data_IF_573890461738
#
_entry.id   IF_573890461738
#
_cell.length_a   1.000
_cell.length_b   1.000
_cell.length_c   1.000
_cell.angle_alpha   90.00
_cell.angle_beta   90.00
_cell.angle_gamma   90.00
#
_symmetry.space_group_name_H-M   'P 1'
#
loop_
_entity.id
_entity.type
_entity.pdbx_description
1 polymer ?
#
# COMPACT_ATOMS: atom_id res chain seq x y z
N UNK A 1 -15.73 -16.01 35.43
CA UNK A 1 -15.10 -17.51 34.89
C UNK A 1 -14.90 -16.85 33.41
N UNK A 2 -14.94 -16.41 32.67
CA UNK A 2 -14.91 -16.03 31.35
C UNK A 2 -13.35 -15.65 31.05
N UNK A 3 -13.51 -14.21 31.69
CA UNK A 3 -11.87 -13.97 31.92
C UNK A 3 -10.66 -14.74 32.16
N UNK A 4 -10.90 -15.74 33.33
CA UNK A 4 -9.83 -16.84 33.73
C UNK A 4 -9.57 -18.06 32.36
N UNK A 5 -10.96 -18.57 31.88
CA UNK A 5 -10.76 -19.32 30.42
C UNK A 5 -10.27 -18.46 29.56
N UNK A 6 -10.38 -17.42 29.11
CA UNK A 6 -10.07 -16.60 27.91
C UNK A 6 -8.21 -16.09 27.95
N UNK A 7 -7.82 -16.22 29.49
CA UNK A 7 -6.18 -15.97 30.04
C UNK A 7 -5.65 -17.12 30.11
N UNK A 8 -6.27 -18.67 30.25
CA UNK A 8 -5.64 -19.63 30.01
C UNK A 8 -5.82 -20.52 28.64
N UNK A 9 -6.39 -19.97 27.74
CA UNK A 9 -6.50 -20.10 26.43
C UNK A 9 -5.54 -19.25 25.57
N UNK A 10 -4.98 -17.87 26.00
CA UNK A 10 -4.14 -17.16 25.22
C UNK A 10 -2.71 -18.16 25.99
N UNK A 11 -2.56 -18.11 27.14
CA UNK A 11 -1.54 -19.21 27.29
C UNK A 11 -1.03 -20.21 26.82
N UNK A 12 -2.06 -20.80 26.23
CA UNK A 12 -1.63 -22.21 25.46
C UNK A 12 -1.76 -22.07 24.01
N UNK A 13 -2.21 -20.90 23.50
CA UNK A 13 -2.64 -20.56 21.77
C UNK A 13 -1.67 -19.28 22.16
N UNK A 14 -0.72 -19.21 20.64
CA UNK A 14 -0.31 -17.69 19.79
C UNK A 14 -1.37 -17.26 19.85
N UNK A 15 -0.98 -15.47 19.88
CA UNK A 15 -1.63 -14.67 19.50
C UNK A 15 -2.09 -14.69 18.07
N UNK A 16 -1.23 -15.14 17.03
CA UNK A 16 -1.23 -14.77 15.58
C UNK A 16 -2.62 -15.99 15.42
N UNK A 17 -2.55 -17.43 16.27
CA UNK A 17 -3.75 -18.49 15.91
C UNK A 17 -4.53 -17.49 16.35
N UNK A 18 -5.08 -17.34 17.47
CA UNK A 18 -6.26 -16.83 18.17
C UNK A 18 -6.80 -15.64 16.59
N UNK A 19 -5.97 -14.61 16.86
CA UNK A 19 -6.34 -14.10 15.49
C UNK A 19 -6.77 -14.30 14.23
N UNK A 20 -5.79 -15.10 13.58
CA UNK A 20 -5.28 -15.30 12.10
C UNK A 20 -6.35 -16.23 11.90
N UNK A 21 -7.01 -17.46 13.41
CA UNK A 21 -7.46 -18.86 12.22
C UNK A 21 -8.88 -19.09 13.53
N UNK A 22 -8.45 -18.73 14.89
CA UNK A 22 -9.56 -18.69 15.95
C UNK A 22 -10.68 -17.85 16.03
N UNK A 23 -10.60 -16.72 15.78
CA UNK A 23 -11.93 -16.09 15.63
C UNK A 23 -12.52 -15.88 14.50
N UNK A 24 -12.00 -16.16 13.35
CA UNK A 24 -13.25 -16.15 12.15
C UNK A 24 -14.14 -17.50 12.11
N UNK A 25 -13.63 -18.48 12.70
CA UNK A 25 -14.28 -19.73 12.98
C UNK A 25 -15.38 -20.03 14.28
N UNK A 26 -15.13 -19.09 15.25
CA UNK A 26 -15.84 -18.56 16.45
C UNK A 26 -17.06 -17.82 15.69
N UNK A 27 -16.41 -17.04 14.84
CA UNK A 27 -17.96 -16.27 14.94
C UNK A 27 -18.49 -15.99 13.29
N UNK A 28 -17.98 -17.01 12.51
CA UNK A 28 -18.78 -18.00 11.66
C UNK A 28 -19.48 -18.84 12.34
N UNK A 29 -19.43 -19.86 13.10
CA UNK A 29 -19.36 -20.77 13.98
C UNK A 29 -20.78 -20.49 14.70
N UNK A 30 -20.84 -18.94 15.33
CA UNK A 30 -22.24 -18.45 16.11
C UNK A 30 -22.84 -17.84 14.92
N UNK A 31 -22.33 -17.28 13.46
CA UNK A 31 -23.58 -17.02 12.65
C UNK A 31 -24.49 -18.23 11.82
N UNK A 32 -23.34 -18.76 11.72
CA UNK A 32 -24.07 -20.14 11.21
C UNK A 32 -25.15 -20.81 11.85
N UNK A 33 -24.82 -20.86 13.56
CA UNK A 33 -25.84 -21.68 14.21
C UNK A 33 -27.23 -20.70 14.28
N UNK A 34 -26.89 -18.72 14.27
CA UNK A 34 -28.20 -18.40 14.20
C UNK A 34 -28.83 -18.13 12.73
N UNK A 35 -28.67 -18.32 11.88
CA UNK A 35 -28.76 -18.98 10.37
C UNK A 35 -30.12 -19.82 10.76
N UNK A 36 -29.00 -21.21 10.81
CA UNK A 36 -29.63 -22.39 11.33
C UNK A 36 -31.08 -22.00 12.09
N UNK A 37 -30.99 -21.31 13.28
CA UNK A 37 -32.19 -21.21 14.16
C UNK A 37 -32.74 -20.28 13.81
N UNK A 38 -32.31 -19.37 13.44
CA UNK A 38 -33.69 -18.65 12.07
C UNK A 38 -34.09 -19.48 11.06
N UNK A 39 -33.62 -20.13 10.41
CA UNK A 39 -34.05 -20.17 8.77
C UNK A 39 -34.53 -22.21 8.96
N UNK A 40 -33.88 -22.88 10.19
CA UNK A 40 -34.30 -24.29 9.60
C UNK A 40 -34.95 -24.27 10.68
N UNK A 41 -36.58 -25.25 10.36
CA UNK A 41 -37.55 -25.91 10.78
C UNK A 41 -37.20 -27.00 12.02
N UNK A 42 -37.84 -26.73 13.27
CA UNK A 42 -37.63 -27.90 14.61
C UNK A 42 -36.15 -27.13 15.06
N UNK A 43 -35.16 -26.57 14.32
CA UNK A 43 -33.73 -26.44 14.71
C UNK A 43 -34.14 -25.55 15.86
N UNK A 44 -35.26 -24.80 16.39
CA UNK A 44 -35.52 -23.64 17.17
C UNK A 44 -35.80 -24.48 18.42
N UNK A 45 -36.68 -25.27 17.91
CA UNK A 45 -37.50 -26.50 18.97
C UNK A 45 -36.31 -27.44 19.87
N UNK A 46 -35.06 -27.90 19.26
CA UNK A 46 -34.39 -28.72 19.58
C UNK A 46 -33.56 -27.62 20.11
N UNK A 47 -32.84 -26.46 20.13
CA UNK A 47 -32.21 -25.73 20.86
C UNK A 47 -32.76 -25.26 22.28
N UNK A 48 -34.14 -24.71 22.50
CA UNK A 48 -34.99 -24.77 23.55
C UNK A 48 -34.63 -25.99 24.73
N UNK A 49 -35.19 -26.98 23.71
CA UNK A 49 -35.36 -28.26 24.53
C UNK A 49 -33.88 -28.98 25.03
N UNK A 50 -32.58 -28.63 24.36
CA UNK A 50 -31.33 -28.50 24.88
C UNK A 50 -30.90 -27.01 25.84
N UNK A 51 -31.86 -26.24 26.16
CA UNK A 51 -31.27 -25.19 26.64
C UNK A 51 -32.55 -25.27 28.09
N UNK A 52 -32.96 -26.23 28.16
CA UNK A 52 -34.00 -26.24 29.14
C UNK A 52 -33.57 -27.25 30.10
N UNK A 53 -32.13 -28.30 29.38
CA UNK A 53 -31.79 -29.36 30.17
C UNK A 53 -30.94 -28.45 31.64
N UNK A 54 -30.42 -29.09 31.86
CA UNK A 54 -29.71 -29.27 33.96
C UNK A 54 -28.39 -28.15 33.24
N UNK A 55 -28.39 -27.50 34.25
CA UNK A 55 -27.09 -26.26 34.16
C UNK A 55 -26.02 -26.90 33.91
N UNK A 56 -25.43 -28.21 34.30
CA UNK A 56 -24.24 -29.17 33.94
C UNK A 56 -23.86 -29.46 32.66
N UNK A 57 -25.21 -29.95 32.30
CA UNK A 57 -25.46 -30.53 30.71
C UNK A 57 -24.94 -29.47 29.59
N UNK A 58 -25.80 -28.40 30.15
CA UNK A 58 -25.82 -26.97 28.85
C UNK A 58 -24.23 -26.43 29.11
N UNK A 59 -23.95 -26.72 30.59
CA UNK A 59 -22.32 -26.25 30.66
C UNK A 59 -21.41 -27.16 29.69
N UNK A 60 -21.41 -28.23 29.68
CA UNK A 60 -20.53 -29.50 29.05
C UNK A 60 -20.73 -29.29 27.67
N UNK A 61 -21.96 -28.91 27.55
CA UNK A 61 -22.14 -28.52 25.90
C UNK A 61 -21.71 -27.59 25.21
N UNK A 62 -21.40 -26.52 25.63
CA UNK A 62 -20.68 -25.60 25.80
C UNK A 62 -19.40 -25.96 25.51
N UNK A 63 -18.27 -26.26 26.39
CA UNK A 63 -17.37 -26.74 26.74
C UNK A 63 -16.86 -27.93 25.43
N UNK A 64 -18.11 -28.78 24.80
CA UNK A 64 -17.65 -29.28 23.64
C UNK A 64 -17.56 -28.35 22.57
N UNK A 65 -18.31 -27.83 22.46
CA UNK A 65 -18.78 -26.86 21.32
C UNK A 65 -17.37 -26.08 21.14
N UNK A 66 -16.96 -25.35 22.18
CA UNK A 66 -15.73 -24.51 22.03
C UNK A 66 -14.56 -25.69 21.67
N UNK A 67 -14.45 -26.18 22.08
CA UNK A 67 -13.43 -27.38 22.08
C UNK A 67 -13.58 -28.00 20.52
N UNK A 68 -14.63 -28.35 19.83
CA UNK A 68 -14.81 -28.16 18.73
C UNK A 68 -14.04 -27.49 17.51
N UNK A 69 -15.08 -26.31 17.95
CA UNK A 69 -14.58 -24.76 17.14
C UNK A 69 -12.96 -24.56 17.39
N UNK A 70 -12.49 -25.13 18.27
CA UNK A 70 -10.57 -24.86 18.92
C UNK A 70 -10.11 -25.73 17.59
N UNK A 71 -10.95 -27.04 17.20
CA UNK A 71 -9.72 -28.04 16.55
C UNK A 71 -9.95 -27.36 15.33
N UNK A 72 -11.54 -27.33 14.82
CA UNK A 72 -11.69 -27.03 13.54
C UNK A 72 -10.77 -25.70 12.66
N UNK A 73 -10.57 -24.86 13.66
CA UNK A 73 -9.65 -23.50 13.44
C UNK A 73 -8.29 -24.29 12.96
N UNK A 74 -8.25 -25.09 13.84
CA UNK A 74 -6.35 -25.78 13.94
C UNK A 74 -6.37 -26.54 12.81
N UNK A 75 -7.43 -27.21 12.37
CA UNK A 75 -7.14 -28.15 11.13
C UNK A 75 -7.25 -27.31 9.82
N UNK A 76 -8.09 -25.87 9.91
CA UNK A 76 -8.08 -25.09 8.59
C UNK A 76 -6.85 -24.36 8.52
N UNK A 77 -6.29 -23.53 9.49
CA UNK A 77 -4.38 -23.20 9.53
C UNK A 77 -3.58 -23.39 8.83
N UNK A 78 -3.56 -25.24 8.56
CA UNK A 78 -2.40 -25.68 7.02
C UNK A 78 -3.20 -25.37 6.06
N UNK A 79 -4.44 -24.82 5.82
CA UNK A 79 -5.17 -24.74 4.94
C UNK A 79 -5.36 -23.50 4.28
N UNK A 80 -4.79 -22.71 4.97
CA UNK A 80 -4.79 -21.10 4.27
C UNK A 80 -4.43 -20.69 2.86
N UNK A 81 -3.23 -21.36 3.45
CA UNK A 81 -2.18 -21.37 1.74
C UNK A 81 -2.77 -21.58 0.74
N UNK A 82 -3.91 -22.55 0.88
CA UNK A 82 -4.14 -23.24 -0.18
C UNK A 82 -5.76 -22.40 -0.64
N UNK A 83 -5.68 -22.02 0.28
CA UNK A 83 -7.51 -20.89 0.42
C UNK A 83 -6.88 -19.65 -0.34
N UNK A 84 -5.49 -19.07 -0.36
CA UNK A 84 -5.28 -17.78 -0.68
C UNK A 84 -4.41 -18.47 -2.17
N UNK A 85 -3.92 -19.26 -2.26
CA UNK A 85 -3.64 -20.10 -3.80
C UNK A 85 -5.15 -20.16 -4.74
N UNK A 86 -6.31 -20.07 -3.85
CA UNK A 86 -7.25 -20.13 -4.60
C UNK A 86 -8.00 -18.67 -5.11
N UNK A 87 -7.63 -17.59 -4.04
CA UNK A 87 -8.46 -16.45 -4.59
C UNK A 87 -7.09 -15.57 -5.01
N UNK A 88 -5.95 -16.62 -5.67
CA UNK A 88 -4.64 -16.03 -5.88
C UNK A 88 -5.43 -16.14 -7.36
N UNK A 89 -6.08 -16.84 -8.00
CA UNK A 89 -6.92 -17.56 -9.11
C UNK A 89 -5.92 -18.60 -9.65
N UNK A 90 -5.22 -19.27 -9.09
CA UNK A 90 -4.05 -19.93 -9.44
C UNK A 90 -5.07 -21.45 -9.83
N UNK A 91 -6.12 -21.67 -8.96
CA UNK A 91 -6.56 -23.70 -9.76
C UNK A 91 -7.95 -23.08 -10.06
N UNK A 92 -8.87 -22.64 -9.70
CA UNK A 92 -10.23 -22.63 -9.90
C UNK A 92 -10.56 -21.99 -11.58
N UNK A 93 -9.75 -20.78 -11.49
CA UNK A 93 -10.05 -19.69 -12.94
C UNK A 93 -9.81 -21.03 -14.27
N UNK A 94 -10.70 -20.73 -15.08
CA UNK A 94 -10.70 -21.69 -16.29
C UNK A 94 -10.01 -20.44 -16.94
N UNK A 95 -9.15 -21.21 -18.21
CA UNK A 95 -7.96 -20.41 -18.93
C UNK A 95 -8.59 -19.12 -19.38
N UNK A 96 -9.61 -19.43 -19.83
CA UNK A 96 -10.19 -17.96 -20.99
C UNK A 96 -11.24 -16.83 -19.68
N UNK A 97 -11.14 -17.31 -18.67
CA UNK A 97 -11.65 -16.17 -17.69
C UNK A 97 -10.54 -15.57 -17.37
N UNK A 98 -9.16 -16.42 -16.97
CA UNK A 98 -8.29 -15.77 -16.47
C UNK A 98 -7.53 -15.09 -17.68
N UNK A 99 -7.83 -15.35 -18.56
CA UNK A 99 -6.86 -14.75 -19.89
C UNK A 99 -7.47 -13.20 -19.60
N UNK A 100 -8.68 -13.09 -19.67
CA UNK A 100 -9.96 -11.86 -19.92
C UNK A 100 -9.29 -11.36 -18.94
N UNK A 101 -9.53 -11.38 -17.28
CA UNK A 101 -8.88 -10.67 -16.06
C UNK A 101 -7.55 -10.90 -16.25
N UNK A 102 -6.33 -11.49 -17.04
CA UNK A 102 -4.94 -10.90 -16.85
C UNK A 102 -5.12 -9.45 -18.01
N UNK A 103 -6.05 -9.38 -19.33
CA UNK A 103 -5.84 -8.68 -19.62
C UNK A 103 -7.04 -7.28 -19.69
N UNK A 104 -7.88 -7.12 -18.29
CA UNK A 104 -8.82 -6.23 -18.00
C UNK A 104 -6.94 -5.80 -16.96
N UNK A 105 -6.36 -6.09 -15.67
CA UNK A 105 -5.41 -5.90 -15.33
C UNK A 105 -4.30 -5.18 -16.10
N UNK A 106 -4.12 -5.83 -17.28
CA UNK A 106 -3.17 -5.01 -18.30
C UNK A 106 -2.94 -3.36 -18.71
N UNK A 107 -4.50 -3.61 -18.84
CA UNK A 107 -5.19 -2.26 -18.59
C UNK A 107 -5.33 -1.19 -17.66
N UNK A 108 -5.36 -1.39 -17.01
CA UNK A 108 -5.06 -1.10 -15.46
C UNK A 108 -3.77 -0.51 -15.14
N UNK A 109 -3.01 -1.40 -15.40
CA UNK A 109 -1.43 -1.36 -15.43
C UNK A 109 -0.98 -0.24 -16.25
N UNK A 110 -1.34 -0.10 -17.31
CA UNK A 110 -0.97 0.97 -18.39
C UNK A 110 -1.62 2.30 -18.48
N UNK A 111 -2.53 2.38 -17.68
CA UNK A 111 -3.30 3.73 -17.44
C UNK A 111 -2.69 4.08 -15.97
N UNK A 112 -1.54 2.71 -14.73
CA UNK A 112 -0.86 3.70 -13.98
C UNK A 112 0.36 4.08 -14.73
N UNK A 113 1.07 3.13 -15.29
CA UNK A 113 2.21 3.46 -15.94
C UNK A 113 2.48 5.44 -16.85
N UNK A 114 1.02 5.43 -17.75
CA UNK A 114 1.12 6.64 -18.24
C UNK A 114 0.81 7.75 -17.13
N UNK A 115 -0.05 7.35 -15.83
CA UNK A 115 -0.05 8.27 -14.90
C UNK A 115 1.41 8.63 -14.31
N UNK A 116 1.89 7.63 -14.39
CA UNK A 116 3.15 8.31 -13.58
C UNK A 116 3.98 8.26 -15.11
N UNK A 117 3.85 8.17 -15.98
CA UNK A 117 5.15 8.85 -17.12
C UNK A 117 4.54 10.66 -16.99
N UNK A 118 3.64 11.06 -16.85
CA UNK A 118 2.89 12.03 -16.87
C UNK A 118 3.38 12.81 -16.08
N UNK A 119 3.73 12.30 -14.61
CA UNK A 119 4.03 13.04 -13.15
C UNK A 119 5.42 13.13 -12.95
N UNK A 120 6.14 12.36 -14.02
CA UNK A 120 7.59 12.16 -13.83
C UNK A 120 7.71 13.53 -15.11
N UNK A 121 7.36 13.57 -15.63
CA UNK A 121 7.15 14.52 -17.20
C UNK A 121 6.88 15.95 -16.63
N UNK A 122 5.99 16.16 -15.68
CA UNK A 122 5.52 17.27 -14.75
C UNK A 122 6.69 17.78 -14.16
N UNK A 123 7.39 16.87 -13.16
CA UNK A 123 8.21 16.92 -12.04
C UNK A 123 9.32 17.78 -12.83
N UNK A 124 10.01 16.42 -13.75
CA UNK A 124 10.66 16.99 -14.95
C UNK A 124 10.84 18.62 -15.03
N UNK A 125 9.76 19.06 -15.90
CA UNK A 125 9.49 20.35 -16.24
C UNK A 125 9.29 21.31 -15.52
N UNK A 126 8.66 21.33 -13.77
CA UNK A 126 8.66 22.30 -12.98
C UNK A 126 10.21 22.03 -12.58
N UNK A 127 10.70 21.37 -12.44
CA UNK A 127 12.24 21.19 -11.71
C UNK A 127 13.58 22.08 -12.75
N UNK A 128 13.01 21.99 -14.17
CA UNK A 128 13.67 22.44 -15.17
C UNK A 128 13.65 24.07 -15.04
N UNK A 129 12.13 24.89 -14.57
CA UNK A 129 11.87 25.48 -14.89
C UNK A 129 12.72 26.20 -12.81
N UNK A 130 12.34 25.81 -12.51
CA UNK A 130 12.94 26.36 -11.19
C UNK A 130 14.43 26.61 -10.96
N UNK A 131 14.83 25.44 -11.78
CA UNK A 131 16.29 25.97 -12.24
C UNK A 131 16.63 27.13 -12.90
N UNK A 132 16.32 27.31 -14.13
CA UNK A 132 15.98 28.18 -15.06
C UNK A 132 15.53 29.63 -14.57
N UNK A 133 14.54 29.84 -13.48
CA UNK A 133 13.96 30.89 -12.88
C UNK A 133 14.79 32.04 -11.84
N UNK A 134 15.98 31.20 -10.91
CA UNK A 134 16.99 31.56 -10.86
C UNK A 134 17.97 32.44 -11.61
N UNK A 135 18.22 31.70 -12.66
CA UNK A 135 19.07 32.43 -13.95
C UNK A 135 18.26 33.85 -14.29
N UNK A 136 17.45 33.43 -14.90
CA UNK A 136 16.68 34.33 -15.68
C UNK A 136 16.44 35.66 -14.51
N UNK A 137 15.75 35.44 -13.39
CA UNK A 137 15.23 36.64 -12.75
C UNK A 137 16.15 37.35 -12.14
N UNK A 138 17.87 36.44 -11.90
CA UNK A 138 18.92 37.12 -11.59
C UNK A 138 19.63 37.80 -12.52
N UNK A 139 19.16 37.58 -13.92
CA UNK A 139 19.82 38.41 -14.89
C UNK A 139 19.11 39.81 -15.35
N UNK A 140 17.75 39.09 -15.36
CA UNK A 140 16.88 40.57 -15.36
C UNK A 140 16.36 41.59 -14.04
N UNK A 141 16.94 41.14 -12.74
CA UNK A 141 17.64 42.14 -11.33
C UNK A 141 18.72 42.87 -12.00
N UNK A 142 19.13 41.95 -12.60
CA UNK A 142 20.99 43.02 -13.14
C UNK A 142 20.85 43.55 -14.59
N UNK A 143 20.14 43.87 -15.32
CA UNK A 143 19.82 44.18 -16.13
C UNK A 143 18.90 45.36 -16.19
N UNK A 144 18.37 45.74 -14.98
CA UNK A 144 17.36 46.75 -14.30
C UNK A 144 18.35 47.79 -13.61
N UNK A 145 19.79 47.43 -13.88
CA UNK A 145 20.76 48.53 -13.79
C UNK A 145 21.13 50.17 -14.59
N UNK A 146 20.27 49.28 -16.02
CA UNK A 146 20.10 50.73 -16.92
C UNK A 146 18.35 51.22 -16.79
N UNK A 147 18.14 51.64 -16.17
CA UNK A 147 16.54 52.64 -16.27
C UNK A 147 16.29 52.45 -17.35
N UNK A 148 14.89 52.01 -17.95
CA UNK A 148 13.82 52.37 -18.67
C UNK A 148 12.75 53.46 -18.14
N UNK A 149 12.38 53.99 -18.59
CA UNK A 149 11.12 54.85 -18.49
C UNK A 149 10.25 54.36 -17.64
N UNK A 150 10.48 54.99 -16.06
CA UNK A 150 9.56 53.93 -15.11
C UNK A 150 8.56 54.51 -14.60
N UNK A 151 7.67 55.17 -16.02
CA UNK A 151 5.94 55.56 -15.41
C UNK A 151 4.95 54.64 -15.76
N UNK A 152 5.59 53.17 -15.93
CA UNK A 152 4.25 52.39 -16.30
C UNK A 152 4.26 51.40 -14.86
N UNK A 153 3.43 51.93 -14.22
CA UNK A 153 2.91 51.06 -12.89
C UNK A 153 2.40 49.76 -13.28
N UNK A 154 1.79 49.54 -14.50
CA UNK A 154 1.13 48.80 -14.88
C UNK A 154 1.97 47.06 -15.21
N UNK A 155 2.86 47.05 -15.01
CA UNK A 155 3.74 45.57 -15.11
C UNK A 155 4.29 45.70 -14.01
N UNK A 156 4.22 46.32 -12.93
CA UNK A 156 4.07 45.43 -11.02
C UNK A 156 2.50 44.79 -11.22
N UNK A 157 1.50 45.37 -11.52
CA UNK A 157 0.30 45.24 -11.24
C UNK A 157 0.01 43.92 -11.97
N UNK A 158 0.54 43.77 -13.00
CA UNK A 158 0.38 42.59 -14.08
C UNK A 158 1.43 41.17 -13.40
N UNK A 159 2.63 41.41 -13.10
CA UNK A 159 3.22 40.70 -12.07
C UNK A 159 2.35 39.68 -10.97
N UNK A 160 1.89 41.05 -10.08
CA UNK A 160 1.02 40.43 -9.14
C UNK A 160 -0.51 39.89 -9.53
N UNK A 161 -0.93 40.09 -10.62
CA UNK A 161 -2.19 39.33 -11.16
C UNK A 161 -1.53 38.55 -10.73
N UNK A 162 -0.49 37.84 -12.06
CA UNK A 162 -0.22 36.60 -12.82
C UNK A 162 0.67 35.59 -11.48
N UNK A 163 1.26 36.28 -10.52
CA UNK A 163 1.51 35.53 -9.78
C UNK A 163 0.22 35.18 -8.42
N UNK A 164 -0.78 36.21 -8.43
CA UNK A 164 -2.22 35.81 -7.35
C UNK A 164 -2.80 34.21 -8.68
N UNK A 165 -2.94 34.65 -9.59
CA UNK A 165 -3.35 33.69 -10.76
C UNK A 165 -2.62 32.01 -10.60
N UNK A 166 -1.20 32.54 -10.48
CA UNK A 166 -0.94 30.61 -9.89
C UNK A 166 -1.48 30.28 -8.33
N UNK A 167 -1.03 31.59 -7.74
CA UNK A 167 -2.04 31.09 -6.30
C UNK A 167 -2.80 30.36 -6.38
N UNK A 168 -4.09 30.83 -6.80
CA UNK A 168 -5.47 30.42 -7.06
C UNK A 168 -5.79 29.10 -7.88
N UNK A 169 -4.52 28.79 -8.46
CA UNK A 169 -4.47 27.58 -8.84
C UNK A 169 -3.90 26.95 -8.48
N UNK A 170 -3.10 27.08 -7.64
CA UNK A 170 -2.55 25.97 -6.54
C UNK A 170 -4.01 25.89 -5.43
N UNK A 171 -4.55 26.73 -4.98
CA UNK A 171 -5.30 26.41 -4.10
C UNK A 171 -6.67 25.78 -4.15
N UNK A 172 -6.80 25.98 -5.96
CA UNK A 172 -8.52 25.76 -6.24
C UNK A 172 -8.15 24.10 -6.23
N UNK A 173 -6.74 23.10 -6.75
CA UNK A 173 -6.26 22.32 -6.82
C UNK A 173 -6.25 21.30 -5.44
N UNK A 174 -5.77 22.09 -4.47
CA UNK A 174 -5.17 21.34 -3.13
C UNK A 174 -7.23 21.13 -2.51
N UNK A 175 -7.86 22.04 -2.68
CA UNK A 175 -8.99 21.84 -2.26
C UNK A 175 -9.99 20.73 -2.26
N UNK A 176 -9.35 20.01 -3.65
CA UNK A 176 -10.40 19.18 -4.52
C UNK A 176 -9.79 17.54 -4.15
N UNK A 177 -9.38 17.40 -3.09
CA UNK A 177 -9.54 16.24 -2.30
C UNK A 177 -9.10 14.51 -2.80
N UNK A 178 -10.12 14.98 -4.33
CA UNK A 178 -10.15 13.77 -4.47
C UNK A 178 -9.68 13.87 -6.15
N UNK A 179 -9.15 14.71 -6.89
CA UNK A 179 -8.74 15.24 -7.98
C UNK A 179 -7.50 14.41 -8.38
N UNK A 180 -7.61 13.79 -9.22
CA UNK A 180 -5.72 13.34 -9.95
C UNK A 180 -5.11 13.87 -10.28
N UNK A 181 -5.26 15.50 -10.35
CA UNK A 181 -4.52 16.56 -10.68
C UNK A 181 -4.53 17.55 -9.55
N UNK A 182 -3.55 17.36 -9.11
CA UNK A 182 -2.96 18.81 -7.48
C UNK A 182 -2.30 19.61 -8.10
N UNK A 183 -1.67 19.33 -9.68
CA UNK A 183 -0.72 20.61 -9.97
C UNK A 183 -0.72 21.72 -10.78
N UNK A 184 -0.85 22.98 -10.66
CA UNK A 184 -1.35 23.96 -11.47
C UNK A 184 -0.67 23.50 -13.35
N UNK A 185 -1.63 24.06 -14.31
CA UNK A 185 -1.05 24.05 -15.83
C UNK A 185 0.48 24.78 -15.53
N UNK A 186 1.70 24.11 -16.49
CA UNK A 186 2.90 24.44 -16.30
C UNK A 186 2.97 26.10 -17.00
N UNK A 187 1.98 26.10 -17.96
CA UNK A 187 1.75 27.82 -18.71
C UNK A 187 1.27 28.58 -17.70
N UNK A 188 0.91 28.64 -16.49
CA UNK A 188 0.30 29.70 -15.42
C UNK A 188 1.81 29.81 -14.58
N UNK A 189 2.75 29.01 -14.37
CA UNK A 189 4.07 29.12 -13.95
C UNK A 189 5.17 29.95 -14.82
N UNK A 190 5.00 29.83 -16.31
CA UNK A 190 5.56 30.74 -17.30
C UNK A 190 5.33 31.60 -17.32
N UNK A 191 3.61 32.05 -17.12
CA UNK A 191 3.54 33.61 -17.68
C UNK A 191 3.50 34.17 -16.01
N UNK A 192 3.50 33.32 -14.81
CA UNK A 192 3.61 34.74 -13.43
C UNK A 192 5.25 34.67 -13.92
N UNK A 193 6.47 33.88 -13.87
CA UNK A 193 7.82 33.65 -14.09
C UNK A 193 8.06 34.59 -15.17
N UNK A 194 7.71 35.30 -16.61
CA UNK A 194 7.73 36.23 -16.99
C UNK A 194 7.45 37.43 -16.74
N UNK A 195 6.05 37.32 -15.85
CA UNK A 195 5.26 39.05 -15.81
C UNK A 195 6.46 39.62 -14.63
N UNK A 196 7.10 38.44 -13.62
CA UNK A 196 7.76 39.33 -12.84
C UNK A 196 9.36 39.25 -13.15
N UNK A 197 9.74 38.60 -14.39
CA UNK A 197 10.93 39.20 -14.88
C UNK A 197 10.87 40.33 -15.83
N UNK A 198 9.98 40.48 -16.87
CA UNK A 198 9.52 41.92 -17.26
C UNK A 198 9.68 42.77 -16.05
N UNK A 199 8.83 42.93 -14.81
CA UNK A 199 8.65 43.70 -13.57
C UNK A 199 10.33 43.89 -13.44
N UNK A 200 10.90 42.94 -13.40
CA UNK A 200 11.92 43.05 -12.63
C UNK A 200 13.11 43.68 -13.05
N UNK A 201 13.33 43.39 -14.43
CA UNK A 201 14.12 44.49 -15.56
C UNK A 201 13.54 46.12 -16.02
N UNK A 202 12.12 46.69 -15.64
CA UNK A 202 11.86 47.70 -15.57
C UNK A 202 11.76 48.66 -14.35
N UNK A 203 11.99 48.11 -13.02
CA UNK A 203 12.43 48.74 -12.06
C UNK A 203 13.88 48.78 -11.57
N UNK A 204 14.39 49.44 -11.40
CA UNK A 204 16.45 49.67 -11.39
C UNK A 204 16.23 49.88 -10.39
N UNK A 205 17.20 48.87 -9.70
CA UNK A 205 18.18 48.50 -8.14
C UNK A 205 18.60 50.18 -7.24
N UNK A 206 18.66 51.15 -7.87
CA UNK A 206 19.52 52.40 -7.80
C UNK A 206 18.69 53.20 -7.43
N UNK A 207 18.61 53.91 -5.90
CA UNK A 207 18.33 55.09 -5.06
C UNK A 207 18.15 56.32 -5.88
N UNK A 208 19.30 56.28 -6.27
CA UNK A 208 19.79 57.48 -6.75
C UNK A 208 19.39 58.48 -8.21
N UNK A 209 18.14 57.24 -8.80
CA UNK A 209 17.57 57.24 -10.09
C UNK A 209 15.87 58.46 -9.91
N UNK A 210 16.05 59.73 -10.44
CA UNK A 210 14.58 60.16 -10.25
C UNK A 210 14.07 59.68 -10.57
N UNK A 211 12.42 59.40 -9.46
CA UNK A 211 11.06 58.90 -9.59
C UNK A 211 11.31 57.57 -9.24
N UNK A 212 12.31 57.23 -8.65
CA UNK A 212 12.27 55.81 -7.52
C UNK A 212 11.36 55.62 -6.41
N UNK A 213 10.52 54.73 -6.62
CA UNK A 213 9.31 53.99 -5.66
C UNK A 213 10.08 53.05 -4.89
N UNK A 214 10.32 53.63 -4.02
CA UNK A 214 10.81 51.85 -2.72
C UNK A 214 10.11 50.76 -2.90
N UNK A 215 8.79 51.41 -2.32
CA UNK A 215 7.77 50.76 -2.47
C UNK A 215 7.24 50.11 -3.53
N UNK A 216 7.19 50.13 -4.99
CA UNK A 216 6.89 49.44 -6.17
C UNK A 216 8.28 48.20 -6.24
N UNK A 217 9.65 48.62 -5.99
CA UNK A 217 10.82 47.90 -5.72
C UNK A 217 10.50 47.12 -4.78
N UNK A 218 10.68 46.95 -3.62
CA UNK A 218 10.23 46.17 -2.13
C UNK A 218 8.96 45.24 -2.58
N UNK A 219 7.96 45.55 -3.36
CA UNK A 219 6.77 45.31 -3.91
C UNK A 219 7.49 43.68 -4.80
N UNK A 220 8.15 44.07 -5.90
CA UNK A 220 8.40 43.44 -7.21
C UNK A 220 9.45 42.18 -6.32
N UNK A 221 10.60 42.88 -5.33
CA UNK A 221 11.25 42.05 -4.61
C UNK A 221 10.92 40.72 -3.66
N UNK A 222 9.58 41.52 -3.26
CA UNK A 222 8.98 40.11 -2.12
C UNK A 222 8.22 39.15 -2.90
N UNK A 223 7.63 39.43 -4.66
CA UNK A 223 6.89 38.73 -5.44
C UNK A 223 8.23 37.98 -5.71
N UNK A 224 9.23 38.31 -6.63
CA UNK A 224 10.70 37.36 -6.71
C UNK A 224 10.45 36.49 -5.73
N UNK A 225 10.30 36.69 -4.56
CA UNK A 225 11.03 35.78 -3.36
C UNK A 225 10.17 35.06 -3.14
N UNK A 226 9.05 34.88 -3.07
CA UNK A 226 7.46 34.05 -2.50
C UNK A 226 7.22 33.47 -3.79
N UNK A 227 7.45 33.56 -5.36
CA UNK A 227 7.40 33.10 -6.57
C UNK A 227 8.67 31.97 -6.73
N UNK A 228 9.70 32.16 -6.23
CA UNK A 228 11.08 31.07 -5.90
C UNK A 228 10.30 30.25 -5.06
N UNK A 229 10.02 30.75 -3.87
CA UNK A 229 9.36 29.44 -2.63
C UNK A 229 8.26 28.74 -2.75
N UNK A 230 7.36 29.40 -3.61
CA UNK A 230 6.01 28.54 -4.14
C UNK A 230 6.38 27.80 -5.52
N UNK A 231 7.54 27.93 -6.35
CA UNK A 231 8.43 27.24 -7.29
C UNK A 231 8.75 25.89 -6.42
N UNK A 232 9.76 26.07 -5.16
CA UNK A 232 10.57 24.76 -4.93
C UNK A 232 8.84 24.36 -4.21
N UNK A 233 8.00 24.69 -3.25
CA UNK A 233 7.00 23.70 -2.71
C UNK A 233 5.71 23.12 -4.00
N UNK A 234 6.30 23.20 -4.82
CA UNK A 234 5.21 22.90 -6.59
C UNK A 234 6.25 22.06 -7.09
N UNK A 235 7.27 22.19 -7.12
CA UNK A 235 8.65 20.99 -7.27
C UNK A 235 8.49 19.76 -6.52
N UNK A 236 8.39 20.13 -5.22
CA UNK A 236 8.26 19.19 -4.35
C UNK A 236 6.87 18.44 -4.50
N UNK A 237 5.99 19.08 -4.37
CA UNK A 237 4.73 18.57 -4.68
C UNK A 237 4.47 17.56 -5.56
N UNK A 238 4.82 17.76 -6.86
CA UNK A 238 5.41 17.39 -8.14
C UNK A 238 6.00 15.94 -7.77
N UNK A 239 7.58 15.93 -7.11
CA UNK A 239 7.95 14.54 -6.64
C UNK A 239 7.08 13.89 -5.98
N UNK A 240 6.36 14.05 -4.77
CA UNK A 240 5.51 13.08 -4.22
C UNK A 240 4.63 12.78 -4.67
N UNK A 241 3.69 13.36 -5.86
CA UNK A 241 2.92 13.01 -6.84
C UNK A 241 3.69 11.59 -7.49
N UNK A 242 4.66 11.87 -8.12
CA UNK A 242 5.20 11.28 -8.98
C UNK A 242 5.65 9.77 -7.79
N UNK A 243 5.97 10.02 -6.99
CA UNK A 243 6.52 8.81 -6.11
C UNK A 243 5.32 7.97 -5.25
N UNK A 244 4.24 8.85 -5.21
CA UNK A 244 3.55 8.13 -5.14
C UNK A 244 1.85 7.25 -6.28
N UNK A 245 2.56 7.88 -7.38
CA UNK A 245 2.41 6.90 -8.54
C UNK A 245 3.30 5.72 -9.07
N UNK A 246 4.50 5.94 -8.85
CA UNK A 246 5.41 4.84 -8.91
C UNK A 246 4.87 3.68 -7.62
N UNK A 247 5.16 4.32 -6.17
CA UNK A 247 4.59 3.36 -5.65
C UNK A 247 3.35 2.26 -5.84
N UNK A 248 2.10 3.04 -6.40
CA UNK A 248 1.23 2.46 -6.38
C UNK A 248 1.25 1.45 -8.33
N UNK A 249 2.43 1.56 -8.71
CA UNK A 249 2.73 0.77 -9.64
C UNK A 249 3.54 -0.63 -9.27
N UNK A 250 4.34 -0.43 -8.84
CA UNK A 250 5.73 -0.89 -7.65
C UNK A 250 4.37 -2.06 -7.11
N UNK A 251 4.26 -1.27 -5.85
CA UNK A 251 3.17 -2.31 -5.17
C UNK A 251 2.25 -3.37 -5.39
N UNK A 252 1.63 -3.11 -6.87
CA UNK A 252 0.66 -3.77 -7.46
C UNK A 252 0.89 -4.34 -8.77
N UNK A 253 1.94 -4.20 -9.28
CA UNK A 253 2.06 -5.09 -10.32
C UNK A 253 3.60 -5.66 -10.63
N UNK A 254 3.54 -6.66 -11.04
CA UNK A 254 5.44 -6.83 -11.79
C UNK A 254 5.03 -6.68 -13.45
N UNK A 255 6.25 -5.77 -13.88
CA UNK A 255 5.87 -5.71 -15.99
C UNK A 255 5.90 -6.25 -16.90
N UNK A 256 6.46 -7.76 -16.48
CA UNK A 256 6.39 -8.74 -16.99
C UNK A 256 5.62 -10.29 -16.68
N UNK A 257 5.01 -10.11 -15.78
CA UNK A 257 4.14 -11.22 -14.78
C UNK A 257 2.87 -10.73 -14.39
N UNK A 258 2.08 -9.90 -15.23
CA UNK A 258 0.76 -9.43 -14.50
C UNK A 258 0.01 -10.81 -14.44
N UNK A 259 -1.00 -10.48 -13.26
CA UNK A 259 -1.91 -11.57 -13.10
C UNK A 259 -3.34 -11.30 -12.67
N UNK A 260 -3.61 -12.85 -12.46
CA UNK A 260 -5.34 -12.80 -12.82
C UNK A 260 -6.30 -11.81 -12.11
N UNK A 261 -5.73 -11.59 -10.48
CA UNK A 261 -6.62 -11.28 -9.51
C UNK A 261 -5.24 -10.29 -9.03
N UNK A 262 -5.96 -9.00 -8.42
CA UNK A 262 -5.22 -8.07 -7.84
C UNK A 262 -4.28 -8.66 -6.71
N UNK A 263 -4.87 -9.71 -5.64
CA UNK A 263 -4.06 -10.39 -4.94
C UNK A 263 -2.76 -11.20 -5.57
N UNK A 264 -2.74 -11.72 -6.66
CA UNK A 264 -1.68 -12.55 -7.08
C UNK A 264 -0.71 -11.51 -7.22
N UNK A 265 -1.46 -10.36 -8.21
CA UNK A 265 -0.77 -8.95 -8.80
C UNK A 265 -0.13 -8.24 -7.42
N UNK A 266 -0.34 -8.15 -6.69
CA UNK A 266 0.80 -7.58 -4.90
C UNK A 266 1.56 -8.59 -4.53
N UNK A 267 1.12 -10.11 -4.57
CA UNK A 267 1.83 -11.15 -4.38
C UNK A 267 3.25 -11.13 -5.02
N UNK A 268 3.03 -11.41 -6.44
CA UNK A 268 3.78 -10.98 -7.60
C UNK A 268 4.82 -9.97 -7.26
N UNK A 269 4.38 -8.83 -7.35
CA UNK A 269 5.39 -7.68 -7.02
C UNK A 269 5.80 -7.55 -5.09
N UNK A 270 5.50 -8.27 -4.15
CA UNK A 270 6.34 -8.31 -3.36
C UNK A 270 7.58 -9.35 -3.59
N UNK A 271 7.13 -10.16 -4.46
CA UNK A 271 8.28 -11.48 -4.69
C UNK A 271 9.10 -11.02 -5.42
N UNK A 272 9.33 -10.45 -6.26
CA UNK A 272 9.48 -9.67 -7.47
C UNK A 272 10.40 -8.11 -6.70
N UNK A 273 10.19 -7.60 -5.63
CA UNK A 273 10.60 -6.71 -5.23
C UNK A 273 12.26 -7.04 -4.54
N UNK A 274 12.53 -8.11 -4.03
CA UNK A 274 13.72 -8.55 -3.58
C UNK A 274 14.80 -8.89 -5.11
N UNK A 275 14.05 -8.93 -6.09
CA UNK A 275 14.85 -9.77 -7.30
C UNK A 275 15.48 -8.21 -8.10
N UNK A 276 14.37 -7.10 -7.54
CA UNK A 276 15.36 -6.01 -8.81
C UNK A 276 15.96 -5.16 -7.52
N UNK A 277 15.59 -5.17 -6.27
CA UNK A 277 16.39 -4.26 -5.41
C UNK A 277 17.60 -5.26 -4.96
N UNK A 278 17.70 -6.40 -5.09
CA UNK A 278 19.13 -6.95 -4.54
C UNK A 278 19.23 -8.37 -5.08
N UNK A 279 18.70 -8.41 -6.47
CA UNK A 279 19.38 -9.57 -6.90
C UNK A 279 18.83 -10.71 -6.71
N UNK A 280 18.32 -10.82 -5.84
CA UNK A 280 18.31 -12.25 -5.31
C UNK A 280 16.52 -12.95 -4.93
N UNK A 281 16.25 -13.98 -5.32
CA UNK A 281 15.22 -14.63 -5.20
C UNK A 281 14.31 -14.29 -3.94
N UNK A 282 13.02 -14.20 -4.03
CA UNK A 282 12.35 -14.05 -2.38
C UNK A 282 12.05 -15.29 -1.89
N UNK A 283 11.88 -16.48 -2.41
CA UNK A 283 11.55 -17.71 -1.62
C UNK A 283 13.02 -18.37 -1.01
N UNK A 284 14.18 -17.80 -2.12
CA UNK A 284 15.61 -17.52 -1.32
C UNK A 284 15.85 -17.22 -0.09
N UNK A 285 16.08 -15.70 0.19
CA UNK A 285 16.04 -15.15 1.18
C UNK A 285 15.16 -14.77 2.44
N UNK A 286 13.96 -15.04 2.01
CA UNK A 286 12.73 -14.73 2.65
C UNK A 286 12.93 -16.12 4.41
N UNK A 287 12.87 -17.09 3.76
CA UNK A 287 13.25 -18.31 4.79
C UNK A 287 14.56 -17.96 5.83
N UNK A 288 15.59 -17.35 5.17
CA UNK A 288 16.85 -17.01 5.87
C UNK A 288 16.57 -15.92 6.61
N UNK A 289 15.90 -15.06 6.39
CA UNK A 289 15.56 -13.79 7.03
C UNK A 289 14.64 -13.92 8.63
N UNK A 290 14.49 -14.70 8.31
CA UNK A 290 13.35 -15.29 9.92
C UNK A 290 14.78 -15.27 10.76
N UNK A 291 15.49 -16.21 10.70
CA UNK A 291 16.23 -16.34 11.62
C UNK A 291 17.25 -15.11 11.80
N UNK A 292 17.09 -14.34 11.44
CA UNK A 292 17.51 -12.71 11.82
C UNK A 292 16.25 -12.33 12.22
N UNK A 293 15.11 -12.15 11.64
CA UNK A 293 13.46 -11.34 12.80
C UNK A 293 13.68 -12.00 13.92
N UNK A 294 13.82 -13.08 14.29
CA UNK A 294 13.74 -13.62 15.29
C UNK A 294 14.22 -12.57 16.58
N UNK A 295 15.14 -12.16 16.44
CA UNK A 295 16.38 -11.71 17.20
C UNK A 295 15.60 -10.21 17.59
N UNK A 296 15.21 -9.46 16.91
CA UNK A 296 14.45 -8.51 16.66
C UNK A 296 13.29 -8.61 17.33
N UNK A 297 12.79 -8.48 18.19
CA UNK A 297 11.18 -8.54 18.65
C UNK A 297 10.48 -7.37 18.51
N UNK A 298 10.42 -6.03 17.44
CA UNK A 298 9.39 -5.24 17.06
C UNK A 298 9.29 -5.38 15.90
N UNK A 299 10.47 -5.73 14.88
CA UNK A 299 9.97 -6.09 13.73
C UNK A 299 9.32 -7.83 13.61
N UNK A 300 9.82 -8.70 14.43
CA UNK A 300 9.21 -10.23 14.81
C UNK A 300 7.25 -9.33 14.70
N UNK A 301 7.27 -9.14 15.65
CA UNK A 301 6.05 -8.29 15.83
C UNK A 301 4.98 -7.80 15.16
N UNK A 302 5.69 -7.51 14.27
CA UNK A 302 5.38 -6.43 13.31
C UNK A 302 4.80 -7.68 12.27
N UNK A 303 5.46 -8.30 11.54
CA UNK A 303 5.45 -9.69 10.86
C UNK A 303 4.82 -10.19 10.77
N UNK A 304 4.60 -10.69 12.44
CA UNK A 304 3.77 -11.52 12.89
C UNK A 304 2.46 -11.00 12.49
N UNK A 305 1.97 -9.86 13.32
CA UNK A 305 1.01 -9.54 13.40
C UNK A 305 0.28 -9.12 11.85
N UNK A 306 1.32 -8.78 10.87
CA UNK A 306 0.57 -8.38 9.45
C UNK A 306 0.18 -10.29 9.22
N UNK A 307 0.70 -10.73 9.05
CA UNK A 307 0.70 -12.26 8.70
C UNK A 307 -0.56 -12.57 9.42
N UNK A 308 -0.69 -12.60 10.52
CA UNK A 308 -2.21 -13.17 11.01
C UNK A 308 -3.47 -11.80 10.77
N UNK A 309 -3.16 -10.74 10.30
CA UNK A 309 -4.16 -9.87 10.13
C UNK A 309 -4.51 -10.64 8.37
N UNK A 310 -3.78 -10.67 7.11
CA UNK A 310 -3.48 -11.42 6.28
C UNK A 310 -4.33 -12.87 6.11
N UNK A 311 -3.78 -14.18 7.20
CA UNK A 311 -4.64 -14.82 7.41
C UNK A 311 -5.90 -14.82 8.04
N UNK A 312 -6.10 -13.98 9.11
CA UNK A 312 -7.31 -13.65 9.36
C UNK A 312 -8.52 -13.51 7.51
N UNK A 313 -8.04 -12.50 7.24
CA UNK A 313 -8.52 -11.99 6.13
C UNK A 313 -9.35 -13.31 5.04
N UNK A 314 -8.23 -13.89 4.71
CA UNK A 314 -8.51 -14.69 3.72
C UNK A 314 -9.33 -16.22 4.34
N UNK A 315 -9.33 -16.49 5.82
CA UNK A 315 -10.33 -17.57 6.17
C UNK A 315 -11.42 -16.55 6.35
N UNK A 316 -11.70 -15.45 7.18
CA UNK A 316 -12.77 -15.08 6.87
C UNK A 316 -13.54 -14.84 5.76
N UNK A 317 -13.10 -14.60 4.43
CA UNK A 317 -13.27 -14.53 2.89
C UNK A 317 -13.76 -15.33 2.57
N UNK A 318 -13.17 -16.81 2.96
CA UNK A 318 -13.53 -18.18 2.26
C UNK A 318 -14.36 -18.69 3.68
N UNK A 319 -14.54 -18.78 4.64
CA UNK A 319 -15.62 -19.14 5.53
C UNK A 319 -17.18 -18.18 5.09
N UNK A 320 -16.94 -17.10 4.71
CA UNK A 320 -18.53 -16.27 3.93
C UNK A 320 -18.46 -16.77 3.00
N UNK A 321 -17.42 -17.45 1.98
CA UNK A 321 -18.23 -17.55 0.57
C UNK A 321 -18.87 -19.26 0.47
N UNK A 322 -18.31 -20.05 1.68
CA UNK A 322 -18.44 -21.27 1.74
C UNK A 322 -19.74 -21.42 2.85
N UNK A 323 -20.20 -21.00 3.67
CA UNK A 323 -20.90 -20.30 4.22
C UNK A 323 -22.11 -19.38 3.42
N UNK A 324 -22.37 -18.90 2.60
CA UNK A 324 -23.24 -17.92 2.05
C UNK A 324 -23.58 -19.27 1.01
N UNK A 325 -22.64 -20.18 0.47
CA UNK A 325 -23.17 -21.11 -0.37
C UNK A 325 -23.79 -22.05 0.41
N UNK A 326 -23.77 -22.88 1.37
CA UNK A 326 -23.75 -23.84 1.90
C UNK A 326 -25.35 -23.13 2.41
N UNK A 327 -25.43 -22.14 2.93
CA UNK A 327 -27.14 -21.59 3.74
C UNK A 327 -28.00 -21.06 2.05
N UNK A 328 -27.69 -20.32 1.49
CA UNK A 328 -28.21 -20.36 0.24
C UNK A 328 -29.21 -21.56 -0.04
N UNK A 329 -27.92 -23.22 -0.45
CA UNK A 329 -28.67 -23.93 -0.90
C UNK A 329 -29.60 -24.71 -0.20
N UNK A 330 -29.04 -24.77 1.64
CA UNK A 330 -29.51 -24.89 2.51
C UNK A 330 -31.41 -24.67 2.68
N UNK A 331 -31.31 -23.20 2.46
CA UNK A 331 -32.82 -22.97 2.55
C UNK A 331 -33.81 -23.04 1.76
N UNK A 332 -32.78 -22.87 0.12
CA UNK A 332 -34.12 -23.79 -0.61
C UNK A 332 -34.49 -24.57 -0.42
N UNK A 333 -34.02 -26.03 -0.12
CA UNK A 333 -34.74 -27.15 0.26
C UNK A 333 -35.66 -27.35 1.50
N UNK A 334 -34.65 -26.46 2.74
CA UNK A 334 -35.68 -26.87 4.04
C UNK A 334 -35.79 -25.34 4.57
N UNK A 335 -35.48 -24.46 4.14
CA UNK A 335 -35.79 -23.14 4.75
C UNK A 335 -37.54 -22.54 4.66
N UNK A 336 -37.94 -22.40 5.91
CA UNK A 336 -39.58 -21.64 5.68
C UNK A 336 -39.46 -20.35 5.18
N UNK A 337 -38.09 -19.55 6.18
CA UNK A 337 -38.25 -17.90 6.08
C UNK A 337 -37.54 -17.82 5.21
N UNK A 338 -38.50 -17.22 4.09
CA UNK A 338 -37.95 -16.21 2.88
C UNK A 338 -37.15 -15.24 2.84
N UNK A 339 -37.19 -14.61 4.10
CA UNK A 339 -36.44 -13.30 4.32
C UNK A 339 -35.25 -13.64 4.72
N UNK A 340 -34.68 -15.13 5.67
CA UNK A 340 -33.77 -15.52 6.10
C UNK A 340 -32.77 -15.42 4.58
N UNK A 341 -33.75 -16.81 3.75
CA UNK A 341 -32.99 -16.63 2.40
C UNK A 341 -32.53 -15.51 1.74
N UNK A 342 -33.51 -14.74 1.37
CA UNK A 342 -33.18 -13.28 0.89
C UNK A 342 -32.38 -12.13 1.10
N UNK A 343 -31.88 -12.35 2.57
CA UNK A 343 -30.76 -12.22 3.55
C UNK A 343 -29.79 -12.50 3.14
N UNK A 344 -29.67 -13.67 3.19
CA UNK A 344 -28.45 -14.64 3.12
C UNK A 344 -27.79 -14.35 1.41
N UNK A 345 -28.76 -14.93 0.14
CA UNK A 345 -29.01 -14.40 -0.84
C UNK A 345 -28.27 -12.90 -1.02
N UNK A 346 -28.32 -11.73 -0.09
CA UNK A 346 -28.34 -10.57 -0.83
C UNK A 346 -26.92 -10.20 -0.17
N UNK A 347 -26.91 -10.22 1.50
CA UNK A 347 -25.85 -9.92 1.97
C UNK A 347 -24.70 -11.01 2.04
N UNK A 348 -24.54 -12.13 1.94
CA UNK A 348 -23.76 -12.93 1.40
C UNK A 348 -22.56 -12.39 0.50
N UNK A 349 -22.91 -12.64 -0.64
CA UNK A 349 -22.45 -12.09 -1.60
C UNK A 349 -21.31 -10.39 -1.46
N UNK A 350 -22.26 -9.55 -0.98
CA UNK A 350 -21.74 -8.48 -0.48
C UNK A 350 -20.81 -8.61 0.16
N UNK A 351 -21.05 -9.18 1.47
CA UNK A 351 -19.68 -9.50 2.82
C UNK A 351 -18.50 -10.25 1.93
N UNK A 352 -19.12 -11.69 1.17
CA UNK A 352 -17.51 -11.68 0.08
C UNK A 352 -16.45 -10.66 -0.43
N UNK A 353 -17.57 -10.21 -1.28
CA UNK A 353 -16.38 -9.03 -1.65
C UNK A 353 -16.36 -7.94 -1.23
N UNK A 354 -16.89 -7.56 0.63
CA UNK A 354 -15.83 -6.75 1.56
C UNK A 354 -14.77 -7.44 1.72
N UNK A 355 -14.89 -8.86 2.15
CA UNK A 355 -13.73 -9.10 2.59
C UNK A 355 -12.61 -9.60 1.92
N UNK A 356 -13.22 -10.06 0.39
CA UNK A 356 -11.71 -9.85 -0.63
C UNK A 356 -11.22 -8.65 -0.96
N UNK A 357 -11.75 -7.57 -0.42
CA UNK A 357 -10.81 -5.86 -0.71
C UNK A 357 -10.13 -6.10 0.54
N UNK A 358 -10.65 -6.66 1.79
CA UNK A 358 -9.66 -6.53 3.07
C UNK A 358 -8.57 -7.63 3.06
N UNK A 359 -8.83 -8.20 2.07
CA UNK A 359 -7.65 -9.58 1.90
C UNK A 359 -6.71 -8.73 1.06
N UNK A 360 -7.21 -7.91 -0.22
CA UNK A 360 -5.91 -7.17 -1.00
C UNK A 360 -5.71 -5.82 -0.41
N UNK A 361 -6.46 -5.56 0.82
CA UNK A 361 -5.46 -4.39 1.87
C UNK A 361 -4.53 -5.33 2.70
N UNK A 362 -5.04 -6.41 3.49
CA UNK A 362 -3.79 -6.60 4.16
C UNK A 362 -2.56 -7.41 3.53
N UNK A 363 -3.06 -7.35 2.47
CA UNK A 363 -1.68 -8.51 1.36
C UNK A 363 -0.90 -7.01 1.45
N UNK A 364 -1.22 -6.15 0.87
CA UNK A 364 -0.79 -5.22 0.47
C UNK A 364 0.54 -4.39 1.98
N UNK A 365 -0.63 -4.65 2.87
CA UNK A 365 0.18 -4.18 4.44
C UNK A 365 1.30 -5.05 5.08
N UNK A 366 0.79 -6.54 5.09
CA UNK A 366 1.92 -7.40 5.04
C UNK A 366 3.24 -7.50 3.94
N UNK A 367 3.21 -7.16 2.86
CA UNK A 367 3.58 -6.58 1.67
C UNK A 367 4.74 -5.86 2.49
N UNK A 368 4.62 -3.98 2.46
CA UNK A 368 5.02 -3.17 3.03
C UNK A 368 6.03 -3.58 4.21
N UNK A 369 5.29 -4.03 5.24
CA UNK A 369 6.07 -4.42 6.47
C UNK A 369 7.19 -5.58 6.21
N UNK A 370 7.19 -6.36 5.08
CA UNK A 370 7.87 -7.66 4.81
C UNK A 370 9.47 -6.91 4.00
N UNK A 371 9.13 -6.12 2.63
CA UNK A 371 9.80 -5.09 2.38
C UNK A 371 10.76 -4.51 3.21
N UNK A 372 10.29 -3.74 4.48
CA UNK A 372 10.82 -2.94 5.68
C UNK A 372 11.98 -3.91 6.58
N UNK A 373 11.59 -5.56 6.66
CA UNK A 373 12.34 -6.17 7.16
C UNK A 373 13.36 -6.99 6.40
N UNK A 374 12.80 -6.91 4.83
CA UNK A 374 13.99 -7.41 4.59
C UNK A 374 15.40 -5.99 4.39
N UNK A 375 14.44 -5.10 4.00
CA UNK A 375 15.87 -3.59 3.74
C UNK A 375 16.30 -3.39 4.91
N UNK A 376 15.65 -3.63 6.22
CA UNK A 376 16.33 -3.48 7.48
C UNK A 376 17.62 -4.68 7.91
N UNK A 377 17.53 -5.85 7.55
CA UNK A 377 17.55 -7.23 8.39
C UNK A 377 18.94 -7.96 7.67
N UNK A 378 18.78 -7.40 5.84
CA UNK A 378 19.49 -8.07 4.86
C UNK A 378 21.21 -8.17 5.05
N UNK A 379 21.86 -6.58 5.84
CA UNK A 379 22.98 -7.08 6.29
C UNK A 379 23.10 -8.10 7.53
N UNK A 380 22.27 -8.18 8.46
CA UNK A 380 22.81 -8.58 9.49
C UNK A 380 22.46 -10.17 9.22
N UNK A 381 21.77 -10.45 8.26
CA UNK A 381 21.61 -11.39 7.58
C UNK A 381 23.37 -12.28 6.87
N UNK A 382 23.62 -11.05 6.41
CA UNK A 382 24.67 -11.27 5.74
C UNK A 382 26.10 -11.58 6.59
N UNK A 383 26.11 -11.05 7.89
CA UNK A 383 26.73 -11.34 9.07
C UNK A 383 26.43 -12.74 9.79
N UNK A 384 25.44 -12.64 9.86
CA UNK A 384 25.11 -14.40 10.27
C UNK A 384 25.45 -15.67 9.32
N UNK A 385 25.73 -15.14 8.21
CA UNK A 385 25.74 -16.17 7.19
C UNK A 385 27.60 -16.10 7.37
N UNK A 386 28.23 -15.52 8.31
CA UNK A 386 29.73 -15.13 8.24
C UNK A 386 29.99 -14.54 6.69
N UNK A 387 29.69 -13.61 5.95
CA UNK A 387 30.04 -12.78 4.55
C UNK A 387 29.74 -11.48 4.86
N UNK A 388 31.18 -11.34 4.26
CA UNK A 388 31.86 -9.64 4.09
C UNK A 388 30.82 -8.99 4.33
N UNK A 389 30.51 -7.81 4.76
CA UNK A 389 29.73 -6.34 4.20
C UNK A 389 29.57 -6.10 2.94
N UNK A 390 28.64 -6.01 2.02
CA UNK A 390 29.49 -4.77 0.43
C UNK A 390 29.55 -3.80 0.65
N UNK A 391 30.37 -3.04 -0.16
CA UNK A 391 30.87 -1.60 0.08
C UNK A 391 29.49 -1.11 -1.10
N UNK A 392 28.80 -1.37 -1.69
CA UNK A 392 28.72 -0.89 -2.46
C UNK A 392 26.67 -2.01 -3.21
N UNK A 393 25.84 -1.48 -3.79
CA UNK A 393 24.88 -1.80 -3.68
C UNK A 393 25.16 -2.96 -5.22
N UNK A 394 25.99 -2.80 -5.95
CA UNK A 394 26.44 -3.75 -7.34
C UNK A 394 26.91 -4.95 -6.41
N UNK A 395 27.83 -4.75 -5.56
CA UNK A 395 28.67 -5.84 -5.13
C UNK A 395 27.73 -6.70 -4.09
N UNK A 396 26.78 -5.90 -3.59
CA UNK A 396 25.29 -6.61 -2.36
C UNK A 396 24.57 -7.61 -3.45
N UNK A 397 23.94 -7.49 -4.60
CA UNK A 397 23.85 -7.82 -5.91
C UNK A 397 24.35 -9.43 -6.21
N UNK A 398 25.52 -8.67 -5.85
CA UNK A 398 26.58 -10.05 -6.56
C UNK A 398 26.67 -11.01 -5.68
N UNK A 399 27.21 -10.20 -4.50
CA UNK A 399 27.31 -11.56 -2.88
C UNK A 399 25.90 -12.33 -2.87
N UNK A 400 24.53 -11.69 -2.96
CA UNK A 400 23.45 -12.39 -3.24
C UNK A 400 23.25 -13.51 -4.04
N UNK A 401 23.50 -12.90 -4.87
CA UNK A 401 23.43 -13.93 -6.42
C UNK A 401 24.53 -14.87 -6.46
N UNK A 402 25.83 -14.96 -5.83
CA UNK A 402 26.81 -16.15 -5.45
C UNK A 402 25.97 -16.92 -4.77
N UNK A 403 25.57 -16.14 -3.55
CA UNK A 403 25.10 -16.83 -2.49
C UNK A 403 24.04 -17.80 -3.10
N UNK A 404 22.64 -17.48 -3.54
CA UNK A 404 22.17 -18.19 -4.38
C UNK A 404 22.51 -19.49 -5.21
N UNK A 405 23.43 -18.95 -5.76
CA UNK A 405 24.23 -19.79 -7.27
C UNK A 405 24.61 -21.12 -6.33
N UNK A 406 25.47 -20.82 -5.00
CA UNK A 406 26.31 -22.21 -4.42
C UNK A 406 25.40 -22.64 -3.78
N UNK A 407 24.17 -22.43 -3.48
CA UNK A 407 22.85 -23.64 -3.15
C UNK A 407 22.86 -24.16 -3.80
N UNK A 408 21.80 -23.74 -5.04
CA UNK A 408 21.50 -24.28 -6.19
C UNK A 408 22.25 -25.41 -7.20
N UNK A 409 23.44 -24.67 -7.03
CA UNK A 409 24.21 -25.17 -7.75
C UNK A 409 25.49 -26.59 -6.88
N UNK A 410 25.36 -27.54 -7.96
CA UNK A 410 26.34 -28.56 -7.33
C UNK A 410 27.89 -28.18 -7.04
N UNK A 411 28.49 -28.95 -5.85
CA UNK A 411 29.39 -28.16 -5.29
C UNK A 411 30.81 -27.45 -5.50
N UNK A 412 30.80 -26.92 -6.80
CA UNK A 412 32.08 -26.48 -7.43
C UNK A 412 32.43 -25.04 -7.07
N UNK A 413 31.50 -24.74 -6.25
CA UNK A 413 31.49 -23.06 -6.05
C UNK A 413 32.31 -23.27 -4.51
N UNK A 414 33.63 -22.29 -4.42
CA UNK A 414 34.45 -21.89 -3.44
C UNK A 414 33.99 -20.43 -2.69
N UNK A 415 32.74 -20.59 -1.98
CA UNK A 415 32.51 -19.71 -1.16
C UNK A 415 33.40 -19.57 0.05
N UNK A 416 34.10 -18.30 0.10
CA UNK A 416 34.99 -18.20 1.23
C UNK A 416 34.25 -17.28 2.39
N UNK A 417 34.10 -18.35 3.22
CA UNK A 417 33.74 -18.18 4.79
C UNK A 417 34.60 -16.55 5.80
N UNK A 418 34.40 -15.80 6.23
CA UNK A 418 35.35 -15.18 7.28
C UNK A 418 34.60 -15.11 8.35
N UNK A 419 35.51 -16.14 9.24
CA UNK A 419 35.75 -16.52 11.00
C UNK A 419 36.15 -15.22 11.13
N UNK A 420 35.50 -14.78 11.84
CA UNK A 420 35.92 -13.65 12.88
C UNK A 420 36.58 -14.28 14.17
N UNK A 421 37.63 -13.98 14.38
CA UNK A 421 38.40 -14.59 15.66
C UNK A 421 37.72 -14.21 17.05
N UNK A 422 36.65 -15.23 17.70
CA UNK A 422 36.44 -14.60 19.14
C UNK A 422 36.93 -14.29 19.70
#
# INVERSE_FOLDING_TARGET
>A
MFGTVIEKVQALLSRSFLLGSFFPVLVFSILNFLVAYLGIDGFQSSVTEMLSRDSTSTTTIFVVGFVGITIVAFILTPLIPVFRSILEGAIILPQKTRDRLIGHHVRIFKGLQDDLKKTGECWSDLRRRQSQAGDLLGDARNASSHPRNCDDMSMCDRAEKAFKALQEAIMERSGKEASKEKLPPIETVDIAMDAIRIALEHYPMKTETPGYDLHVFNKVDHMQLNFLFTLDELVETAYQAMQEADAKCRLRFVTDAIKATPLANSRAALEHYSHVAYGVDFHFIWPRLRLVIEKDKNVFSAVETAAAQLDFAVLMTTLCTVSTLTWVVALIFFGKAVLTFLLMAILGPALVVLFYQLVNATQQAFGAVTVMAIDGLRFELLQALHLPLPSSLAKEQAAWSELQKALYSAPENKVLYRHTKQ
#
